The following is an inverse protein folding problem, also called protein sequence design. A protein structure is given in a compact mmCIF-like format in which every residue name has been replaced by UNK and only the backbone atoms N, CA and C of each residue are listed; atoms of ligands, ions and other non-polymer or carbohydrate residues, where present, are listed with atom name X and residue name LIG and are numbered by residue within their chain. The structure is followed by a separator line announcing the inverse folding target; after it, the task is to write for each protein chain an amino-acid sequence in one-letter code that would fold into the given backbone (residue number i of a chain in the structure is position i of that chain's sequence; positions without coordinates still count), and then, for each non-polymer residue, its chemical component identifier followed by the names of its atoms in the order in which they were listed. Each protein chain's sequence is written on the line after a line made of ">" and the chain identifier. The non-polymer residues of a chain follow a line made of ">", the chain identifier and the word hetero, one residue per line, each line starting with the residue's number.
data_IF_557105695240
#
_entry.id   IF_557105695240
#
_cell.length_a   1.000
_cell.length_b   1.000
_cell.length_c   1.000
_cell.angle_alpha   90.00
_cell.angle_beta   90.00
_cell.angle_gamma   90.00
#
_symmetry.space_group_name_H-M   'P 1'
#
loop_
_entity.id
_entity.type
_entity.pdbx_description
1 polymer ?
#
# COMPACT_ATOMS: atom_id res chain seq x y z
N UNK A 1 -22.10 -26.99 24.69
CA UNK A 1 -21.77 -25.90 23.40
C UNK A 1 -20.75 -26.84 22.78
N UNK A 2 -20.42 -26.82 21.39
CA UNK A 2 -19.39 -27.56 20.61
C UNK A 2 -18.23 -26.52 21.09
N UNK A 3 -17.37 -26.97 21.42
CA UNK A 3 -15.79 -26.27 21.64
C UNK A 3 -15.25 -25.37 20.78
N UNK A 4 -15.74 -26.29 19.47
CA UNK A 4 -14.60 -25.99 18.20
C UNK A 4 -16.05 -25.68 16.92
N UNK A 5 -16.15 -24.58 16.13
CA UNK A 5 -16.80 -24.33 14.81
C UNK A 5 -16.00 -24.38 14.16
N UNK A 6 -15.81 -25.39 13.00
CA UNK A 6 -15.06 -25.61 11.78
C UNK A 6 -16.38 -25.16 10.68
N UNK A 7 -16.05 -24.43 9.52
CA UNK A 7 -16.54 -24.08 8.33
C UNK A 7 -15.34 -24.28 7.62
N UNK A 8 -15.87 -24.80 6.48
CA UNK A 8 -15.40 -25.67 5.07
C UNK A 8 -15.27 -24.34 3.85
N UNK A 9 -14.71 -24.55 3.14
CA UNK A 9 -14.61 -23.94 1.59
C UNK A 9 -14.76 -22.26 2.04
N UNK A 10 -14.54 -21.84 3.20
CA UNK A 10 -14.10 -20.17 3.38
C UNK A 10 -13.54 -19.57 2.59
N UNK A 11 -13.93 -18.56 1.66
CA UNK A 11 -12.52 -17.67 1.17
C UNK A 11 -12.11 -16.17 1.79
N UNK A 12 -10.68 -16.09 1.72
CA UNK A 12 -10.28 -15.28 2.47
C UNK A 12 -9.76 -13.93 1.35
N UNK A 13 -10.25 -12.68 1.47
CA UNK A 13 -10.08 -11.97 0.44
C UNK A 13 -8.93 -10.68 1.25
N UNK A 14 -7.67 -10.75 -0.09
CA UNK A 14 -7.08 -9.53 0.19
C UNK A 14 -6.40 -8.90 -0.78
N UNK A 15 -6.45 -7.69 -1.21
CA UNK A 15 -6.15 -6.78 -2.49
C UNK A 15 -6.76 -7.44 -3.75
N UNK A 16 -8.20 -7.81 -3.48
CA UNK A 16 -8.42 -8.65 -4.50
C UNK A 16 -9.05 -9.96 -5.13
N UNK A 17 -7.51 -11.04 -3.99
CA UNK A 17 -6.64 -11.78 -3.98
C UNK A 17 -7.90 -12.93 -3.03
N UNK A 18 -8.42 -14.04 -3.61
CA UNK A 18 -9.62 -14.70 -3.31
C UNK A 18 -8.55 -16.15 -2.97
N UNK A 19 -8.35 -16.26 -1.19
CA UNK A 19 -7.92 -17.46 -1.24
C UNK A 19 -8.67 -18.10 -0.44
N UNK A 20 -8.95 -19.31 -1.17
CA UNK A 20 -9.79 -20.71 -0.46
C UNK A 20 -9.31 -21.39 0.91
N UNK A 21 -9.80 -21.92 1.31
CA UNK A 21 -9.82 -22.65 2.68
C UNK A 21 -10.06 -22.72 3.69
N UNK A 22 -10.16 -23.35 5.09
CA UNK A 22 -10.51 -23.68 5.62
C UNK A 22 -10.50 -22.97 7.26
N UNK A 23 -11.69 -22.55 8.07
CA UNK A 23 -11.78 -21.72 9.19
C UNK A 23 -11.88 -22.37 10.33
N UNK A 24 -11.58 -22.52 11.06
CA UNK A 24 -11.81 -23.14 12.66
C UNK A 24 -11.52 -21.70 13.78
N UNK A 25 -13.10 -21.93 14.37
CA UNK A 25 -12.86 -21.42 15.58
C UNK A 25 -12.67 -22.26 16.93
N UNK A 26 -12.05 -21.38 18.17
CA UNK A 26 -11.58 -22.15 19.11
C UNK A 26 -12.01 -21.67 20.23
N UNK A 27 -11.93 -21.98 21.30
CA UNK A 27 -12.21 -20.81 22.47
C UNK A 27 -11.24 -19.78 22.43
N UNK A 28 -9.54 -20.12 22.25
CA UNK A 28 -8.56 -19.71 22.43
C UNK A 28 -8.65 -18.16 20.73
N UNK A 29 -9.39 -18.60 20.08
CA UNK A 29 -9.46 -17.63 18.93
C UNK A 29 -9.79 -18.21 17.51
N UNK A 30 -9.62 -18.14 16.71
CA UNK A 30 -9.38 -17.97 14.98
C UNK A 30 -8.32 -18.64 14.65
N UNK A 31 -8.46 -19.68 13.57
CA UNK A 31 -7.44 -20.34 12.64
C UNK A 31 -7.94 -20.53 11.10
N UNK A 32 -7.19 -19.79 10.11
CA UNK A 32 -7.25 -19.80 8.90
C UNK A 32 -6.69 -20.28 8.11
N UNK A 33 -6.40 -21.61 7.55
CA UNK A 33 -5.94 -22.31 6.58
C UNK A 33 -5.95 -22.48 5.07
N UNK A 34 -5.07 -21.96 4.53
CA UNK A 34 -5.30 -21.67 3.29
C UNK A 34 -4.82 -23.00 2.48
N UNK A 35 -6.04 -23.48 1.86
CA UNK A 35 -5.75 -24.87 1.17
C UNK A 35 -4.83 -24.91 -0.27
N UNK A 36 -4.80 -23.39 -1.28
CA UNK A 36 -3.47 -23.91 -1.73
C UNK A 36 -2.37 -23.34 -1.50
N UNK A 37 -1.68 -22.76 -0.38
CA UNK A 37 -0.66 -22.57 -0.06
C UNK A 37 -0.34 -23.25 1.15
N UNK A 38 -1.24 -23.83 1.84
CA UNK A 38 -1.26 -24.16 3.16
C UNK A 38 -0.44 -23.25 4.52
N UNK A 39 -0.26 -22.15 4.05
CA UNK A 39 -0.10 -21.14 5.01
C UNK A 39 -1.68 -21.14 5.87
N UNK A 40 -0.64 -20.91 7.17
CA UNK A 40 -1.82 -20.87 7.99
C UNK A 40 -2.16 -19.44 9.00
N UNK A 41 -3.16 -18.76 9.42
CA UNK A 41 -3.26 -17.09 9.86
C UNK A 41 -3.97 -17.77 11.05
N UNK A 42 -3.49 -16.98 12.02
CA UNK A 42 -4.39 -17.10 13.79
C UNK A 42 -4.58 -15.74 14.45
N UNK A 43 -5.72 -15.67 15.00
CA UNK A 43 -6.00 -14.51 15.61
C UNK A 43 -6.55 -14.93 16.86
N UNK A 44 -5.92 -14.35 17.95
CA UNK A 44 -5.78 -14.33 19.26
C UNK A 44 -7.30 -14.08 19.79
N UNK A 45 -8.29 -14.22 20.59
CA UNK A 45 -9.48 -13.67 21.24
C UNK A 45 -9.47 -11.91 21.23
N UNK A 46 -7.95 -11.79 21.84
CA UNK A 46 -7.63 -10.08 22.37
C UNK A 46 -7.29 -9.63 20.70
N UNK A 47 -6.72 -10.13 19.83
CA UNK A 47 -6.88 -9.37 18.53
C UNK A 47 -7.95 -9.03 17.83
N UNK A 48 -9.60 -9.65 18.22
CA UNK A 48 -10.88 -9.56 17.73
C UNK A 48 -11.48 -8.19 18.52
N UNK A 49 -11.42 -7.18 18.06
CA UNK A 49 -12.33 -5.72 18.12
C UNK A 49 -13.65 -6.10 17.22
N UNK A 50 -14.25 -6.34 16.45
CA UNK A 50 -15.22 -6.60 15.59
C UNK A 50 -15.48 -7.45 15.06
N UNK A 51 -16.75 -7.98 14.73
CA UNK A 51 -17.19 -8.34 13.83
C UNK A 51 -18.55 -8.33 12.79
N UNK A 52 -18.56 -8.07 11.57
CA UNK A 52 -19.83 -7.75 10.63
C UNK A 52 -19.75 -9.01 9.96
N UNK A 53 -21.26 -8.65 9.54
CA UNK A 53 -21.71 -9.88 8.82
C UNK A 53 -22.52 -8.66 7.64
N UNK A 54 -21.74 -8.97 6.75
CA UNK A 54 -22.18 -8.30 5.09
C UNK A 54 -22.65 -9.10 4.12
N UNK A 55 -24.11 -9.03 3.76
CA UNK A 55 -24.85 -9.72 2.60
C UNK A 55 -24.06 -8.30 1.56
N UNK A 56 -23.19 -9.24 0.24
CA UNK A 56 -23.15 -8.52 -0.75
C UNK A 56 -24.28 -8.35 -1.84
N UNK A 57 -25.82 -8.59 -1.36
CA UNK A 57 -26.84 -8.84 -2.10
C UNK A 57 -27.54 -7.50 -2.21
N UNK A 58 -27.50 -6.66 -3.73
CA UNK A 58 -28.57 -5.96 -4.03
C UNK A 58 -28.64 -4.86 -3.78
N UNK A 59 -27.53 -3.71 -3.43
CA UNK A 59 -27.44 -2.28 -3.14
C UNK A 59 -27.44 -1.84 -4.75
N UNK A 60 -28.04 -0.58 -4.62
CA UNK A 60 -29.00 -0.17 -6.05
C UNK A 60 -27.61 0.54 -6.91
N UNK A 61 -26.31 0.13 -6.73
CA UNK A 61 -25.79 0.54 -7.69
C UNK A 61 -25.15 1.94 -7.61
N UNK A 62 -25.73 2.51 -6.44
CA UNK A 62 -25.54 4.23 -6.88
C UNK A 62 -24.25 4.42 -6.27
N UNK A 63 -23.87 5.55 -7.00
CA UNK A 63 -22.61 6.12 -7.19
C UNK A 63 -22.12 7.45 -6.20
N UNK A 64 -23.44 7.53 -5.82
CA UNK A 64 -23.52 9.02 -4.37
C UNK A 64 -23.17 8.59 -3.17
N UNK A 65 -22.81 9.35 -2.08
CA UNK A 65 -22.81 9.02 -1.09
C UNK A 65 -21.96 9.75 0.21
N UNK A 66 -21.53 9.76 1.28
CA UNK A 66 -20.56 9.86 2.14
C UNK A 66 -19.15 9.03 2.24
N UNK A 67 -18.25 9.43 2.72
CA UNK A 67 -16.58 8.77 2.68
C UNK A 67 -16.66 9.44 3.34
N UNK A 68 -16.42 8.72 4.72
CA UNK A 68 -16.19 9.23 6.12
C UNK A 68 -14.93 7.95 6.35
N UNK A 69 -13.91 8.05 7.27
CA UNK A 69 -12.98 7.37 7.59
C UNK A 69 -13.14 6.74 9.20
N UNK A 70 -13.35 5.38 8.87
CA UNK A 70 -13.70 5.03 10.40
C UNK A 70 -12.84 3.85 11.23
N UNK A 71 -12.16 3.69 11.86
CA UNK A 71 -11.37 2.42 12.83
C UNK A 71 -9.99 2.32 11.48
N UNK A 72 -9.53 3.38 10.82
CA UNK A 72 -8.59 2.66 9.64
C UNK A 72 -8.86 2.52 8.43
N UNK A 73 -10.23 2.30 8.17
CA UNK A 73 -11.26 1.80 6.83
C UNK A 73 -11.49 3.43 6.55
N UNK A 74 -10.88 3.48 5.32
CA UNK A 74 -12.58 4.41 4.38
C UNK A 74 -13.38 3.99 3.87
N UNK A 75 -14.55 4.24 4.44
CA UNK A 75 -15.86 3.71 3.82
C UNK A 75 -16.48 4.36 3.11
N UNK A 76 -17.19 4.15 1.84
CA UNK A 76 -18.17 4.36 1.41
C UNK A 76 -19.79 3.99 1.74
N UNK A 77 -20.16 5.23 1.99
CA UNK A 77 -22.09 4.93 2.31
C UNK A 77 -22.65 5.69 1.77
N UNK A 78 -24.12 5.13 1.48
CA UNK A 78 -25.42 5.10 0.89
C UNK A 78 -26.46 5.14 2.27
N UNK A 79 -26.92 6.13 1.94
CA UNK A 79 -28.03 6.36 3.07
C UNK A 79 -27.77 6.22 4.19
N UNK A 80 -26.40 6.30 4.65
CA UNK A 80 -25.76 5.82 5.91
C UNK A 80 -25.55 4.26 6.35
N UNK A 81 -25.43 3.50 5.07
CA UNK A 81 -25.49 2.28 5.24
C UNK A 81 -24.11 2.21 4.83
N UNK A 82 -23.12 0.91 5.51
CA UNK A 82 -21.99 0.91 4.44
C UNK A 82 -22.17 0.17 3.43
N UNK A 83 -21.73 0.36 2.22
CA UNK A 83 -21.84 -0.49 0.45
C UNK A 83 -20.47 -1.13 0.17
N UNK A 84 -18.88 -0.55 0.59
CA UNK A 84 -18.14 -1.02 0.56
C UNK A 84 -16.87 -0.19 2.11
N UNK A 85 -15.85 -0.61 2.25
CA UNK A 85 -14.78 -0.49 2.63
C UNK A 85 -13.46 -0.84 2.02
N UNK A 86 -12.56 0.02 2.60
CA UNK A 86 -11.03 -0.17 1.78
C UNK A 86 -10.13 0.13 3.00
N UNK A 87 -9.84 -0.58 3.42
CA UNK A 87 -8.53 -0.49 4.52
C UNK A 87 -7.41 0.28 4.20
N UNK A 88 -6.98 1.58 5.25
CA UNK A 88 -6.17 2.38 4.81
C UNK A 88 -5.15 1.86 4.56
N UNK A 89 -4.76 0.64 4.96
CA UNK A 89 -3.26 -0.15 4.71
C UNK A 89 -3.13 -0.58 3.34
N UNK A 90 -4.31 -0.78 2.64
CA UNK A 90 -4.10 -1.20 1.40
C UNK A 90 -4.01 0.10 0.46
N UNK A 91 -3.99 1.10 0.63
CA UNK A 91 -3.88 2.52 -0.16
C UNK A 91 -2.49 2.47 -0.36
N UNK A 92 -1.90 3.18 -1.26
CA UNK A 92 -0.40 3.26 -1.57
C UNK A 92 0.18 4.96 -1.33
N UNK A 93 -1.05 5.68 -2.17
CA UNK A 93 -0.83 6.65 -2.29
C UNK A 93 -2.27 7.67 -2.58
N UNK A 94 -2.20 8.71 -2.27
CA UNK A 94 -3.64 9.63 -1.98
C UNK A 94 -2.88 11.50 -2.41
N UNK A 95 -3.54 11.58 -4.16
CA UNK A 95 -3.90 12.75 -4.13
C UNK A 95 -4.84 13.37 -4.60
N UNK A 96 -4.88 14.84 -4.54
CA UNK A 96 -6.24 15.53 -4.88
C UNK A 96 -5.99 16.46 -5.74
N UNK A 97 -7.21 16.77 -6.71
CA UNK A 97 -6.89 17.58 -8.07
C UNK A 97 -8.30 18.22 -8.10
N UNK A 98 -8.42 19.20 -7.27
CA UNK A 98 -9.67 20.45 -7.74
C UNK A 98 -10.90 19.34 -6.50
N UNK A 99 -11.93 18.69 -7.69
CA UNK A 99 -12.99 18.05 -7.00
C UNK A 99 -12.70 16.23 -7.06
N UNK A 100 -11.50 15.88 -6.99
CA UNK A 100 -11.37 14.03 -7.81
C UNK A 100 -10.03 14.12 -6.46
N UNK A 101 -10.14 13.00 -5.40
CA UNK A 101 -9.75 12.38 -4.56
C UNK A 101 -9.26 11.00 -5.62
N UNK A 102 -8.00 11.23 -5.26
CA UNK A 102 -7.37 10.08 -6.94
C UNK A 102 -6.17 9.08 -5.75
N UNK A 103 -7.27 8.15 -5.05
CA UNK A 103 -6.70 6.64 -4.16
C UNK A 103 -5.75 6.04 -5.37
N UNK A 104 -4.77 5.37 -5.40
CA UNK A 104 -3.84 4.37 -5.67
C UNK A 104 -3.28 3.17 -4.65
N UNK A 105 -3.58 2.17 -4.98
CA UNK A 105 -3.75 0.53 -4.22
C UNK A 105 -2.29 0.17 -4.06
N UNK A 106 -1.53 -0.70 -3.23
CA UNK A 106 -0.78 -1.25 -3.96
C UNK A 106 -1.58 -2.67 -4.51
N UNK A 107 -0.69 -3.24 -5.36
CA UNK A 107 -1.19 -4.09 -6.18
C UNK A 107 -1.04 -5.65 -5.41
N UNK A 108 -1.70 -6.70 -5.80
CA UNK A 108 -1.64 -8.12 -5.25
C UNK A 108 -1.36 -9.02 -6.44
N UNK A 109 -0.21 -9.37 -7.09
CA UNK A 109 0.39 -10.37 -8.09
C UNK A 109 -0.28 -11.46 -8.10
N UNK A 110 -1.19 -12.07 -6.71
CA UNK A 110 -1.91 -13.23 -7.25
C UNK A 110 -3.46 -12.96 -7.28
N UNK A 111 -3.85 -11.66 -7.40
CA UNK A 111 -5.25 -10.80 -8.28
C UNK A 111 -5.27 -11.54 -9.43
N UNK A 112 -6.81 -12.18 -9.74
CA UNK A 112 -6.46 -12.13 -11.29
C UNK A 112 -7.23 -10.62 -12.36
N UNK A 113 -7.72 -9.64 -11.18
CA UNK A 113 -8.28 -8.47 -11.06
C UNK A 113 -8.12 -7.97 -9.76
N UNK A 114 -6.95 -6.97 -10.38
CA UNK A 114 -6.71 -6.20 -9.05
C UNK A 114 -6.76 -4.86 -9.24
N UNK A 115 -7.73 -4.38 -7.94
CA UNK A 115 -7.99 -2.66 -8.05
C UNK A 115 -6.65 -1.65 -7.62
N UNK A 116 -6.53 -1.17 -8.92
CA UNK A 116 -5.09 -0.04 -9.06
C UNK A 116 -5.36 1.07 -8.93
N UNK A 117 -6.15 1.86 -8.97
CA UNK A 117 -6.88 3.42 -9.07
C UNK A 117 -8.40 3.77 -8.84
N UNK A 118 -8.83 4.53 -8.10
CA UNK A 118 -10.00 4.66 -7.45
C UNK A 118 -10.06 6.21 -7.53
N UNK A 119 -11.08 7.15 -8.39
CA UNK A 119 -11.39 8.35 -8.19
C UNK A 119 -12.63 8.66 -8.06
N UNK A 120 -12.57 9.81 -6.87
CA UNK A 120 -14.13 9.96 -5.93
C UNK A 120 -14.00 11.15 -6.46
N UNK A 121 -15.40 11.62 -6.80
CA UNK A 121 -15.51 13.12 -7.14
C UNK A 121 -16.11 13.93 -5.60
N UNK A 122 -15.30 14.85 -5.27
CA UNK A 122 -15.74 15.38 -4.02
C UNK A 122 -16.24 16.91 -4.35
N UNK A 123 -17.33 17.37 -4.30
CA UNK A 123 -17.83 18.49 -4.85
C UNK A 123 -17.33 19.63 -3.93
N UNK A 124 -17.17 20.58 -4.98
CA UNK A 124 -16.40 21.70 -3.91
C UNK A 124 -17.50 22.29 -3.36
N UNK A 125 -17.24 23.39 -2.25
CA UNK A 125 -18.27 23.71 -1.40
C UNK A 125 -18.04 25.66 -1.12
N UNK A 126 -18.83 26.20 -2.12
CA UNK A 126 -18.76 27.71 -2.22
C UNK A 126 -18.28 28.56 -1.16
N UNK A 127 -17.34 29.13 -0.89
CA UNK A 127 -16.76 30.01 -0.02
C UNK A 127 -15.15 29.04 0.47
N UNK A 128 -14.90 27.94 -0.01
CA UNK A 128 -13.96 27.17 0.79
C UNK A 128 -12.73 26.89 -0.42
N UNK A 129 -11.56 27.52 -0.13
CA UNK A 129 -10.23 27.57 -0.81
C UNK A 129 -10.07 26.16 -1.59
N UNK A 130 -9.29 26.12 -2.56
CA UNK A 130 -8.72 24.73 -2.82
C UNK A 130 -8.14 24.15 -1.99
N UNK A 131 -6.97 25.12 -0.74
CA UNK A 131 -6.67 24.24 -0.25
C UNK A 131 -7.48 22.95 0.77
N UNK A 132 -8.33 23.75 1.07
CA UNK A 132 -9.75 23.16 2.20
C UNK A 132 -10.78 22.65 1.62
N UNK A 133 -10.58 22.00 0.49
CA UNK A 133 -11.26 21.40 -0.31
C UNK A 133 -11.69 20.02 0.31
N UNK A 134 -12.70 19.61 -0.01
CA UNK A 134 -13.10 18.25 0.41
C UNK A 134 -12.44 16.75 -0.21
N UNK A 135 -12.00 17.12 -1.18
CA UNK A 135 -10.50 16.24 -1.70
C UNK A 135 -9.17 16.46 -0.79
N UNK A 136 -9.03 17.52 -0.65
CA UNK A 136 -7.83 17.80 -0.23
C UNK A 136 -7.72 17.67 1.34
N UNK A 137 -8.75 17.68 1.93
CA UNK A 137 -9.22 17.13 3.26
C UNK A 137 -8.88 15.57 3.73
N UNK A 138 -9.40 14.75 2.73
CA UNK A 138 -9.07 13.20 2.71
C UNK A 138 -8.12 13.39 2.48
N UNK A 139 -7.65 13.35 1.42
CA UNK A 139 -6.02 13.34 1.03
C UNK A 139 -5.19 13.31 2.26
N UNK A 140 -5.40 14.48 3.63
CA UNK A 140 -4.82 15.00 4.32
C UNK A 140 -5.04 13.65 5.42
N UNK A 141 -6.22 13.42 5.68
CA UNK A 141 -6.42 12.23 6.68
C UNK A 141 -5.85 11.10 6.04
N UNK A 142 -5.89 10.56 4.74
CA UNK A 142 -4.89 9.33 4.37
C UNK A 142 -3.82 9.25 4.94
N UNK A 143 -3.21 10.69 4.43
CA UNK A 143 -1.62 10.68 4.55
C UNK A 143 -1.29 10.79 6.23
N UNK A 144 -2.00 11.06 7.16
CA UNK A 144 -1.92 10.91 8.24
C UNK A 144 -1.81 9.41 8.68
N UNK A 145 -3.17 9.20 8.32
CA UNK A 145 -2.64 7.37 8.61
C UNK A 145 -1.80 6.82 8.17
N UNK A 146 -1.06 7.36 7.12
CA UNK A 146 0.56 6.13 6.50
C UNK A 146 1.23 7.00 6.53
N UNK A 147 1.92 8.29 8.07
CA UNK A 147 2.58 9.10 8.19
C UNK A 147 2.46 8.05 9.86
N UNK A 148 1.67 8.24 10.48
CA UNK A 148 1.54 6.84 11.82
C UNK A 148 1.88 5.66 11.60
N UNK A 149 1.44 4.93 10.70
CA UNK A 149 1.74 3.84 10.35
C UNK A 149 3.78 3.59 10.08
N UNK A 150 3.80 4.94 9.19
CA UNK A 150 5.76 4.75 8.95
C UNK A 150 6.21 5.04 10.18
N UNK A 151 5.84 5.43 11.39
CA UNK A 151 6.50 5.96 12.16
C UNK A 151 6.53 5.07 13.38
N UNK A 152 5.81 3.94 13.46
CA UNK A 152 5.76 2.71 13.83
C UNK A 152 6.72 1.60 13.40
N UNK A 153 7.44 1.79 12.25
CA UNK A 153 8.35 1.02 11.02
C UNK A 153 9.92 1.72 11.96
N UNK A 154 10.58 0.87 12.13
CA UNK A 154 12.46 1.57 12.55
C UNK A 154 12.91 1.09 11.23
N UNK A 155 13.46 2.31 10.44
CA UNK A 155 14.40 2.11 9.43
C UNK A 155 15.78 1.15 10.09
N UNK A 156 16.67 0.51 9.53
CA UNK A 156 17.86 0.30 9.61
C UNK A 156 18.65 1.30 9.59
N UNK A 157 18.42 1.73 8.54
CA UNK A 157 19.48 2.57 7.32
C UNK A 157 19.19 3.61 6.86
N UNK A 158 19.98 4.84 6.88
CA UNK A 158 19.12 6.15 5.84
C UNK A 158 20.35 6.62 5.38
N UNK A 159 20.15 6.53 4.00
CA UNK A 159 21.07 7.15 3.25
C UNK A 159 20.64 8.37 2.51
N UNK A 160 20.70 9.80 2.63
CA UNK A 160 20.86 10.88 2.22
C UNK A 160 20.91 11.39 1.31
N UNK A 161 20.13 11.93 0.31
CA UNK A 161 20.88 12.79 -1.00
C UNK A 161 21.19 11.76 -2.12
N UNK A 162 21.01 11.00 -2.45
CA UNK A 162 21.77 9.68 -3.51
C UNK A 162 21.14 9.97 -4.82
N UNK A 163 22.04 10.15 -5.31
CA UNK A 163 22.42 10.56 -7.01
C UNK A 163 21.47 9.33 -7.78
N UNK A 164 20.22 9.14 -7.95
CA UNK A 164 20.30 8.61 -9.18
C UNK A 164 19.74 8.76 -10.24
N UNK A 165 20.59 8.10 -11.36
CA UNK A 165 20.34 8.40 -12.48
C UNK A 165 19.25 7.71 -13.75
N UNK A 166 18.30 6.92 -12.99
CA UNK A 166 17.30 6.15 -13.17
C UNK A 166 16.20 5.86 -12.13
N UNK A 167 15.66 6.00 -11.39
CA UNK A 167 14.78 7.00 -12.47
C UNK A 167 15.66 8.27 -11.85
N UNK A 168 15.72 9.34 -12.61
CA UNK A 168 16.76 11.09 -12.83
C UNK A 168 15.78 11.59 -11.68
N UNK A 169 17.11 11.97 -10.39
CA UNK A 169 16.98 12.08 -9.38
C UNK A 169 17.69 12.42 -8.48
N UNK A 170 17.20 12.86 -7.09
CA UNK A 170 18.00 12.71 -5.82
C UNK A 170 16.98 12.43 -4.62
N UNK A 171 17.51 11.49 -4.33
CA UNK A 171 16.43 10.63 -3.24
C UNK A 171 17.06 9.96 -1.77
N UNK A 172 15.86 10.19 -0.78
CA UNK A 172 16.47 9.93 0.55
C UNK A 172 16.37 8.54 0.93
N UNK A 173 16.94 7.54 0.70
CA UNK A 173 16.84 6.10 0.69
C UNK A 173 16.81 5.51 2.36
N UNK A 174 15.83 5.13 2.57
CA UNK A 174 15.15 4.33 4.07
C UNK A 174 15.09 2.83 3.94
N UNK A 175 16.09 2.30 4.54
CA UNK A 175 15.97 0.46 4.32
C UNK A 175 15.59 -0.22 5.29
N UNK A 176 14.15 -0.79 5.50
CA UNK A 176 13.75 -1.56 6.36
C UNK A 176 13.71 -2.95 6.19
N UNK A 177 13.38 -3.63 6.91
CA UNK A 177 13.85 -5.47 7.28
C UNK A 177 13.25 -6.17 6.12
N UNK A 178 11.57 -5.20 5.18
CA UNK A 178 11.05 -6.05 4.49
C UNK A 178 11.13 -5.34 3.02
N UNK A 179 11.41 -3.91 3.39
CA UNK A 179 10.91 -3.01 1.89
C UNK A 179 11.79 -1.96 1.73
N UNK A 180 12.42 -1.11 0.53
CA UNK A 180 13.27 -0.04 0.62
C UNK A 180 12.02 1.06 0.41
N UNK A 181 12.22 2.38 0.89
CA UNK A 181 11.32 3.58 1.06
C UNK A 181 12.57 4.45 0.32
N UNK A 182 12.38 4.96 -1.05
CA UNK A 182 12.83 5.65 -1.75
C UNK A 182 11.89 7.50 -1.35
N UNK A 183 12.42 8.00 -0.99
CA UNK A 183 11.92 9.42 -0.78
C UNK A 183 12.79 10.43 -2.03
N UNK A 184 11.82 11.23 -2.75
CA UNK A 184 12.40 12.05 -3.77
C UNK A 184 11.56 13.09 -3.82
N UNK A 185 11.96 14.62 -3.97
CA UNK A 185 11.16 15.99 -4.24
C UNK A 185 9.87 15.62 -4.71
N UNK A 186 9.63 15.08 -6.06
CA UNK A 186 8.31 14.67 -6.59
C UNK A 186 7.80 13.43 -6.83
N UNK A 187 8.69 12.23 -6.00
CA UNK A 187 7.85 10.98 -6.66
C UNK A 187 8.69 10.21 -5.13
N UNK A 188 7.50 8.99 -5.03
CA UNK A 188 8.24 8.17 -3.78
C UNK A 188 7.98 6.92 -3.99
N UNK A 189 8.90 6.40 -3.76
CA UNK A 189 8.64 4.72 -3.91
C UNK A 189 8.77 4.08 -3.04
N UNK A 190 8.10 2.85 -3.00
CA UNK A 190 7.96 1.73 -1.67
C UNK A 190 8.16 0.54 -2.18
N UNK A 191 9.51 0.20 -2.37
CA UNK A 191 10.03 -0.77 -3.18
C UNK A 191 10.35 -2.15 -2.45
N UNK A 192 8.99 -3.33 -2.23
CA UNK A 192 9.52 -4.73 -1.13
C UNK A 192 11.01 -4.79 -1.73
N UNK A 193 11.39 -5.65 -0.46
CA UNK A 193 13.13 -6.00 -0.66
C UNK A 193 12.75 -7.67 -1.39
N UNK A 194 11.42 -8.52 -1.70
CA UNK A 194 11.79 -9.74 -2.68
C UNK A 194 11.69 -8.81 -4.00
N UNK A 195 11.44 -8.04 -4.47
CA UNK A 195 11.48 -7.44 -6.05
C UNK A 195 12.50 -7.01 -6.05
N UNK A 196 13.52 -7.04 -5.38
CA UNK A 196 15.17 -7.28 -6.17
C UNK A 196 15.35 -8.18 -6.13
N UNK A 197 15.41 -8.38 -7.64
CA UNK A 197 16.04 -9.77 -8.40
C UNK A 197 17.58 -9.63 -8.52
N UNK A 198 18.12 -9.13 -8.95
CA UNK A 198 19.63 -8.35 -8.48
C UNK A 198 20.47 -7.28 -8.69
N UNK A 199 21.54 -7.38 -8.33
CA UNK A 199 22.03 -6.14 -7.84
C UNK A 199 23.54 -6.28 -8.48
N UNK A 200 24.03 -5.18 -8.98
CA UNK A 200 25.58 -5.18 -9.61
C UNK A 200 26.45 -3.77 -8.99
N UNK A 201 27.70 -3.92 -8.96
CA UNK A 201 28.24 -3.36 -8.86
C UNK A 201 28.95 -2.63 -9.89
N UNK A 202 29.42 -1.99 -10.73
CA UNK A 202 29.95 -1.39 -11.71
C UNK A 202 31.13 -0.06 -11.61
N UNK A 203 32.57 -0.31 -12.01
CA UNK A 203 33.32 0.53 -11.82
C UNK A 203 32.89 1.25 -13.35
N UNK A 204 32.79 2.71 -13.18
CA UNK A 204 33.57 3.77 -14.15
C UNK A 204 34.27 3.06 -15.21
N UNK A 205 34.73 3.85 -15.84
CA UNK A 205 36.12 3.79 -16.80
C UNK A 205 36.90 4.82 -16.30
N UNK A 206 36.87 5.98 -15.97
CA UNK A 206 37.34 6.86 -15.55
C UNK A 206 38.20 6.34 -14.16
N UNK A 207 37.30 5.34 -13.84
CA UNK A 207 38.26 4.93 -12.36
C UNK A 207 37.51 5.65 -10.54
N UNK A 208 36.78 6.62 -10.95
CA UNK A 208 36.59 7.78 -10.15
C UNK A 208 35.06 7.65 -9.66
N UNK A 209 34.44 6.86 -10.42
CA UNK A 209 32.88 6.56 -9.68
C UNK A 209 32.38 5.16 -9.84
N UNK A 210 32.00 5.07 -9.30
CA UNK A 210 31.44 3.64 -9.17
C UNK A 210 29.25 3.74 -9.28
N UNK A 211 29.01 2.57 -10.20
CA UNK A 211 27.52 2.46 -10.13
C UNK A 211 26.86 1.38 -9.76
N UNK A 212 26.12 1.61 -8.89
CA UNK A 212 25.20 0.52 -8.25
C UNK A 212 23.86 0.49 -9.16
N UNK A 213 23.70 -0.96 -9.38
CA UNK A 213 22.21 -1.00 -10.45
C UNK A 213 21.38 -1.92 -9.85
N UNK A 214 20.52 -1.62 -9.38
CA UNK A 214 19.28 -2.74 -8.77
C UNK A 214 18.39 -2.65 -9.78
N UNK A 215 18.14 -4.26 -10.31
CA UNK A 215 16.88 -4.33 -11.14
C UNK A 215 15.98 -5.22 -10.58
N UNK A 216 14.50 -4.49 -10.36
CA UNK A 216 13.70 -5.07 -9.41
C UNK A 216 12.58 -5.32 -10.17
N UNK A 217 11.65 -6.84 -9.96
CA UNK A 217 10.48 -6.80 -10.46
C UNK A 217 9.33 -7.15 -9.88
N UNK A 218 8.47 -6.52 -9.98
CA UNK A 218 7.69 -5.83 -11.16
C UNK A 218 8.25 -4.58 -10.86
N UNK A 219 8.67 -3.75 -11.70
CA UNK A 219 9.04 -2.32 -12.03
C UNK A 219 8.56 -1.47 -11.74
N UNK A 220 9.18 -0.12 -10.95
CA UNK A 220 8.58 0.92 -10.37
C UNK A 220 7.89 1.86 -11.33
N UNK A 221 6.62 2.62 -11.32
CA UNK A 221 6.49 3.54 -12.16
C UNK A 221 6.52 5.27 -11.87
N UNK A 222 6.52 5.33 -12.98
CA UNK A 222 6.82 6.95 -13.10
C UNK A 222 5.71 7.50 -13.84
N UNK A 223 4.60 7.93 -13.65
CA UNK A 223 3.31 8.08 -14.49
C UNK A 223 3.34 7.11 -15.38
N UNK A 224 3.41 7.06 -16.45
CA UNK A 224 2.90 5.69 -17.72
C UNK A 224 4.37 4.94 -17.80
N UNK A 225 5.50 5.54 -17.14
CA UNK A 225 7.18 5.22 -18.00
C UNK A 225 7.34 4.04 -16.40
N UNK A 226 7.70 2.91 -16.78
CA UNK A 226 8.24 1.97 -15.86
C UNK A 226 9.44 1.70 -15.78
N UNK A 227 10.31 1.54 -14.85
CA UNK A 227 11.26 1.31 -14.67
C UNK A 227 12.21 -0.25 -13.82
N UNK A 228 12.42 -0.71 -14.43
CA UNK A 228 13.08 -2.19 -14.29
C UNK A 228 14.12 -2.21 -13.82
N UNK A 229 15.26 -1.03 -14.19
CA UNK A 229 16.60 -0.83 -13.14
C UNK A 229 16.53 0.39 -12.73
N UNK A 230 17.01 0.25 -11.16
CA UNK A 230 17.24 1.72 -10.60
C UNK A 230 19.17 1.67 -10.68
N UNK A 231 19.50 3.01 -10.90
CA UNK A 231 21.15 2.99 -10.99
C UNK A 231 21.36 4.59 -10.42
N UNK A 232 22.31 4.36 -9.86
CA UNK A 232 22.90 5.31 -8.56
C UNK A 232 24.49 5.02 -8.70
N UNK A 233 24.77 6.43 -8.40
CA UNK A 233 26.09 7.06 -8.99
C UNK A 233 26.60 7.39 -7.56
N UNK A 234 27.88 6.88 -7.34
CA UNK A 234 28.73 7.18 -6.32
C UNK A 234 29.88 7.87 -6.90
N UNK A 235 30.63 9.28 -6.36
CA UNK A 235 31.95 9.03 -6.23
C UNK A 235 32.70 8.54 -5.35
N UNK A 236 34.21 7.66 -5.53
CA UNK A 236 34.69 7.19 -5.00
C UNK A 236 35.43 7.44 -3.66
N UNK A 237 35.65 8.59 -4.06
CA UNK A 237 36.02 9.87 -2.46
C UNK A 237 35.20 9.97 -1.78
N UNK A 238 33.58 9.69 -2.02
CA UNK A 238 32.29 9.92 -0.90
C UNK A 238 32.34 8.64 0.03
N UNK A 239 33.03 7.31 -0.89
CA UNK A 239 32.93 5.96 0.19
C UNK A 239 34.42 5.41 1.03
N UNK A 240 34.93 6.49 1.26
CA UNK A 240 36.26 6.44 1.96
C UNK A 240 36.36 6.95 3.23
N UNK A 241 34.95 6.73 3.76
CA UNK A 241 34.55 7.15 5.55
C UNK A 241 33.90 5.92 6.43
#
# INVERSE_FOLDING_TARGET
>A
MADNCDLQNVSKEEMGALYNGDMRFTPSGLTYKNRSTGKVFQLSNDDIESVSQNFMANQPGWNFGNVPIVDKNLQFQVNNALDFEIPLSNVSNCTANKSEAILEFHTNDDSTVGLVEMRLHMPMVEGVSEEESPAELLRQAILKYAAVEAETEQHIVLLTNMLCLTPRGRYDIKIFPTFLSFHGKTYDYKIPARSVNRLFMLKHKDGRRLFFVMHINPPIRQGQTRYSYIVFEFNKDELAE
#
